data_IF_655355839774
#
_entry.id   IF_655355839774
#
_cell.length_a   1.000
_cell.length_b   1.000
_cell.length_c   1.000
_cell.angle_alpha   90.00
_cell.angle_beta   90.00
_cell.angle_gamma   90.00
#
_symmetry.space_group_name_H-M   'P 1'
#
loop_
_entity.id
_entity.type
_entity.pdbx_description
1 polymer ?
#
# COMPACT_ATOMS: atom_id res chain seq x y z
N UNK A 1 -36.68 -23.69 -14.29
CA UNK A 1 -35.08 -23.75 -13.93
C UNK A 1 -34.47 -22.72 -15.33
N UNK A 2 -35.18 -23.62 -16.61
CA UNK A 2 -33.84 -23.23 -17.50
C UNK A 2 -34.08 -21.35 -17.92
N UNK A 3 -35.48 -21.03 -17.66
CA UNK A 3 -35.85 -19.50 -17.94
C UNK A 3 -35.08 -18.94 -16.85
N UNK A 4 -34.30 -18.91 -15.46
CA UNK A 4 -33.72 -18.43 -14.33
C UNK A 4 -32.26 -18.46 -14.87
N UNK A 5 -32.22 -19.65 -15.25
CA UNK A 5 -30.36 -19.41 -15.99
C UNK A 5 -30.17 -18.25 -16.77
N UNK A 6 -30.80 -18.73 -18.00
CA UNK A 6 -30.92 -17.49 -18.96
C UNK A 6 -31.07 -15.81 -18.27
N UNK A 7 -31.82 -15.76 -16.96
CA UNK A 7 -31.65 -14.42 -17.03
C UNK A 7 -30.31 -13.91 -15.73
N UNK A 8 -29.82 -15.00 -15.19
CA UNK A 8 -28.63 -14.88 -14.64
C UNK A 8 -27.69 -14.33 -15.37
N UNK A 9 -27.58 -14.83 -16.52
CA UNK A 9 -26.75 -14.53 -17.54
C UNK A 9 -26.41 -13.57 -17.75
N UNK A 10 -27.56 -12.99 -18.32
CA UNK A 10 -27.63 -11.61 -19.43
C UNK A 10 -27.25 -10.85 -17.87
N UNK A 11 -27.94 -11.04 -16.90
CA UNK A 11 -27.38 -9.95 -15.85
C UNK A 11 -26.31 -10.35 -15.37
N UNK A 12 -25.91 -11.29 -15.20
CA UNK A 12 -24.02 -11.14 -15.21
C UNK A 12 -22.98 -10.58 -16.72
N UNK A 13 -23.64 -11.02 -17.82
CA UNK A 13 -23.63 -10.12 -18.97
C UNK A 13 -23.23 -8.38 -18.72
N UNK A 14 -24.64 -7.81 -18.41
CA UNK A 14 -24.70 -6.49 -18.13
C UNK A 14 -23.80 -5.80 -16.81
N UNK A 15 -23.40 -6.82 -15.47
CA UNK A 15 -22.86 -6.64 -14.95
C UNK A 15 -21.54 -6.46 -15.06
N UNK A 16 -20.67 -7.31 -15.91
CA UNK A 16 -20.00 -7.41 -16.97
C UNK A 16 -19.24 -6.49 -17.41
N UNK A 17 -20.50 -5.48 -18.34
CA UNK A 17 -20.06 -4.61 -19.11
C UNK A 17 -19.82 -3.39 -18.00
N UNK A 18 -20.35 -3.59 -16.76
CA UNK A 18 -20.53 -2.18 -15.90
C UNK A 18 -19.05 -2.40 -15.07
N UNK A 19 -18.85 -3.19 -15.00
CA UNK A 19 -17.56 -3.43 -14.58
C UNK A 19 -16.02 -2.78 -15.40
N UNK A 20 -16.70 -2.83 -16.83
CA UNK A 20 -16.08 -2.31 -17.86
C UNK A 20 -15.67 -0.33 -17.95
N UNK A 21 -15.63 -0.08 -16.80
CA UNK A 21 -15.18 1.34 -16.16
C UNK A 21 -13.93 1.46 -16.44
N UNK A 22 -13.35 1.49 -17.50
CA UNK A 22 -11.81 2.16 -17.98
C UNK A 22 -11.55 2.71 -16.88
N UNK A 23 -10.31 2.57 -16.11
CA UNK A 23 -9.62 3.24 -15.77
C UNK A 23 -8.79 4.09 -16.23
N UNK A 24 -9.81 5.35 -16.36
CA UNK A 24 -9.53 6.52 -17.34
C UNK A 24 -8.03 6.91 -16.59
N UNK A 25 -6.66 6.26 -17.31
CA UNK A 25 -5.37 6.89 -16.54
C UNK A 25 -5.45 8.31 -16.77
N UNK A 26 -5.80 9.11 -15.68
CA UNK A 26 -5.26 10.62 -15.33
C UNK A 26 -4.28 11.06 -16.21
N UNK A 27 -4.52 11.39 -17.49
CA UNK A 27 -3.50 12.00 -18.03
C UNK A 27 -2.88 13.50 -17.21
N UNK A 28 -1.52 13.49 -16.57
CA UNK A 28 -0.77 14.62 -16.34
C UNK A 28 -0.81 16.07 -17.22
N UNK A 29 -1.61 16.66 -16.71
CA UNK A 29 -1.50 18.19 -17.24
C UNK A 29 -0.23 18.41 -17.65
N UNK A 30 -0.29 19.10 -18.65
CA UNK A 30 1.07 19.69 -19.02
C UNK A 30 1.15 21.06 -18.57
N UNK A 31 2.62 21.09 -18.24
CA UNK A 31 3.42 22.32 -17.42
C UNK A 31 2.44 23.29 -17.69
N UNK A 32 2.48 23.65 -18.88
CA UNK A 32 2.06 25.01 -19.55
C UNK A 32 0.35 25.28 -19.35
N UNK A 33 -0.20 24.06 -19.00
CA UNK A 33 -2.11 24.02 -19.02
C UNK A 33 -2.04 24.65 -17.25
N UNK A 34 -1.29 23.72 -16.15
CA UNK A 34 -0.99 24.32 -14.95
C UNK A 34 -0.43 25.89 -14.94
N UNK A 35 0.51 26.35 -15.47
CA UNK A 35 1.05 27.47 -15.35
C UNK A 35 -0.48 28.51 -15.99
N UNK A 36 -1.39 28.04 -16.94
CA UNK A 36 -2.74 29.01 -17.17
C UNK A 36 -2.96 29.19 -16.41
N UNK A 37 -3.79 27.92 -15.31
CA UNK A 37 -4.37 27.97 -14.33
C UNK A 37 -4.34 28.43 -13.38
N UNK A 38 -2.95 28.70 -13.02
CA UNK A 38 -2.25 29.81 -11.79
C UNK A 38 -2.59 30.86 -11.86
N UNK A 39 -2.22 31.30 -13.11
CA UNK A 39 -2.64 32.40 -13.81
C UNK A 39 -3.72 33.52 -13.74
N UNK A 40 -4.90 32.01 -13.99
CA UNK A 40 -5.93 32.36 -13.92
C UNK A 40 -6.97 33.18 -12.38
N UNK A 41 -6.33 31.61 -11.55
CA UNK A 41 -6.68 32.19 -10.72
C UNK A 41 -6.51 33.24 -9.52
N UNK A 42 -5.30 33.63 -10.25
CA UNK A 42 -4.73 34.87 -9.89
C UNK A 42 -5.35 36.24 -10.29
N UNK A 43 -6.28 36.05 -11.18
CA UNK A 43 -6.98 36.70 -12.72
C UNK A 43 -5.52 38.49 -13.33
N UNK A 44 -4.40 37.26 -13.42
CA UNK A 44 -3.84 38.04 -14.75
C UNK A 44 -3.51 37.27 -15.97
N UNK A 45 -3.35 37.94 -16.55
CA UNK A 45 -2.99 37.77 -17.73
C UNK A 45 -2.11 36.38 -18.35
N UNK A 46 -2.36 35.94 -19.31
CA UNK A 46 -1.22 34.76 -19.64
C UNK A 46 0.39 34.63 -19.64
N UNK A 47 0.70 35.87 -20.04
CA UNK A 47 1.81 35.97 -19.94
C UNK A 47 2.67 37.07 -18.31
N UNK A 48 1.21 37.01 -17.62
CA UNK A 48 1.73 37.70 -15.94
C UNK A 48 2.66 37.16 -15.20
N UNK A 49 3.25 37.83 -14.24
CA UNK A 49 4.12 37.42 -13.67
C UNK A 49 3.37 36.93 -12.58
N UNK A 50 3.42 35.14 -12.16
CA UNK A 50 2.96 34.70 -10.86
C UNK A 50 3.39 35.23 -9.24
N UNK A 51 2.84 35.33 -8.88
CA UNK A 51 2.90 35.62 -7.04
C UNK A 51 2.89 34.26 -6.24
N UNK A 52 3.92 33.98 -6.48
CA UNK A 52 4.38 32.26 -6.03
C UNK A 52 3.65 32.11 -4.23
N UNK A 53 3.92 32.93 -3.89
CA UNK A 53 2.92 33.41 -2.52
C UNK A 53 1.68 33.40 -2.13
N UNK A 54 0.76 32.96 -3.25
CA UNK A 54 -0.52 32.62 -3.82
C UNK A 54 -1.12 31.71 -4.28
N UNK A 55 -0.17 30.68 -4.60
CA UNK A 55 -0.05 29.81 -5.21
C UNK A 55 -0.96 28.65 -4.41
N UNK A 56 -1.96 27.82 -4.49
CA UNK A 56 -2.13 26.82 -3.41
C UNK A 56 -1.09 26.01 -3.36
N UNK A 57 -0.88 24.73 -2.90
CA UNK A 57 -0.48 23.63 -2.71
C UNK A 57 -0.78 22.74 -3.55
N UNK A 58 -2.38 22.31 -3.94
CA UNK A 58 -2.67 21.85 -4.81
C UNK A 58 -2.24 21.92 -5.90
N UNK A 59 -1.80 23.21 -6.60
CA UNK A 59 -1.58 24.05 -7.51
C UNK A 59 -0.33 23.54 -7.88
N UNK A 60 0.48 23.82 -6.45
CA UNK A 60 2.33 23.00 -6.60
C UNK A 60 2.47 21.98 -6.89
N UNK A 61 1.37 21.29 -5.77
CA UNK A 61 1.51 19.11 -6.16
C UNK A 61 1.18 19.17 -7.48
N UNK A 62 -0.04 19.44 -8.45
CA UNK A 62 -0.22 19.21 -9.59
C UNK A 62 1.11 19.89 -10.76
N UNK A 63 1.74 21.05 -10.26
CA UNK A 63 2.57 21.39 -11.23
C UNK A 63 4.26 20.23 -10.92
N UNK A 64 4.68 20.04 -9.63
CA UNK A 64 5.49 19.41 -9.42
C UNK A 64 5.29 18.05 -9.45
N UNK A 65 4.41 17.18 -9.66
CA UNK A 65 3.78 16.01 -10.43
C UNK A 65 4.54 16.28 -12.02
N UNK A 66 3.86 16.82 -12.76
CA UNK A 66 3.88 17.32 -14.10
C UNK A 66 5.67 17.65 -14.24
N UNK A 67 6.45 18.44 -13.46
CA UNK A 67 7.77 18.81 -13.66
C UNK A 67 8.41 17.72 -13.14
N UNK A 68 8.06 17.19 -12.28
CA UNK A 68 8.74 15.49 -12.28
C UNK A 68 9.04 15.19 -13.68
N UNK A 69 7.66 14.62 -13.96
CA UNK A 69 7.49 13.82 -15.15
C UNK A 69 8.48 14.04 -16.46
N UNK A 70 8.39 15.45 -16.48
CA UNK A 70 9.11 16.25 -17.53
C UNK A 70 10.52 15.94 -17.45
N UNK A 71 11.02 16.47 -16.15
CA UNK A 71 12.56 16.39 -15.94
C UNK A 71 12.90 15.07 -15.94
N UNK A 72 12.60 13.41 -15.31
CA UNK A 72 12.49 12.10 -15.62
C UNK A 72 12.48 11.61 -16.99
N UNK A 73 11.81 12.08 -17.93
CA UNK A 73 11.50 12.21 -19.23
C UNK A 73 11.45 10.37 -19.73
N UNK A 74 10.58 10.13 -18.59
CA UNK A 74 10.69 8.23 -18.45
C UNK A 74 8.87 8.04 -17.46
N UNK A 75 7.89 7.83 -17.60
CA UNK A 75 6.74 7.90 -16.87
C UNK A 75 7.07 6.70 -16.05
N UNK A 76 7.94 5.36 -16.47
CA UNK A 76 8.16 3.97 -15.70
C UNK A 76 8.84 4.38 -14.28
N UNK A 77 9.66 5.36 -14.85
CA UNK A 77 10.98 5.50 -13.63
C UNK A 77 10.24 6.74 -12.51
N UNK A 78 9.62 7.60 -13.01
CA UNK A 78 8.35 8.30 -12.27
C UNK A 78 7.27 7.87 -11.28
N UNK A 79 6.90 7.06 -11.96
CA UNK A 79 6.13 6.04 -11.00
C UNK A 79 6.79 5.08 -9.96
N UNK A 80 8.15 4.70 -10.31
CA UNK A 80 8.68 4.01 -9.26
C UNK A 80 9.14 5.11 -8.17
N UNK A 81 9.47 5.95 -8.38
CA UNK A 81 10.29 7.26 -7.68
C UNK A 81 8.52 7.42 -6.58
N UNK A 82 7.37 7.49 -7.00
CA UNK A 82 6.65 8.00 -6.45
C UNK A 82 6.38 6.95 -5.00
N UNK A 83 6.48 5.08 -5.60
CA UNK A 83 6.06 4.62 -5.12
C UNK A 83 7.04 4.46 -3.61
N UNK A 84 9.03 4.52 -4.18
CA UNK A 84 9.78 4.65 -3.16
C UNK A 84 9.67 6.26 -2.40
N UNK A 85 8.84 7.17 -2.74
CA UNK A 85 8.16 8.23 -2.16
C UNK A 85 7.12 8.29 -1.03
N UNK A 86 6.64 6.52 -1.16
CA UNK A 86 5.79 6.74 -0.35
C UNK A 86 4.39 6.51 -0.84
N UNK A 87 4.28 6.21 -2.11
CA UNK A 87 2.96 6.24 -3.07
C UNK A 87 2.62 7.15 -3.00
N UNK A 88 1.05 7.32 -4.07
CA UNK A 88 0.07 8.08 -4.78
C UNK A 88 -0.58 8.51 -3.41
N UNK A 89 -0.68 9.88 -3.13
CA UNK A 89 -1.75 10.58 -1.95
C UNK A 89 -0.76 10.17 -0.60
N UNK A 90 0.50 9.71 -0.71
CA UNK A 90 1.36 9.97 0.84
C UNK A 90 2.17 11.15 1.18
N UNK A 91 2.22 11.54 2.25
CA UNK A 91 2.26 13.00 2.53
C UNK A 91 3.39 13.11 2.02
N UNK A 92 4.66 12.18 2.37
CA UNK A 92 5.88 12.56 1.16
C UNK A 92 6.06 12.71 0.09
N UNK A 93 5.12 12.04 -0.75
CA UNK A 93 5.12 12.61 -1.97
C UNK A 93 4.55 13.61 -2.30
N UNK A 94 3.36 14.14 -1.45
CA UNK A 94 2.73 15.42 -1.92
C UNK A 94 3.34 16.41 -1.52
N UNK A 95 4.76 16.26 -0.42
CA UNK A 95 6.30 17.38 -0.10
C UNK A 95 6.24 17.79 -1.24
N UNK A 96 6.96 16.57 -1.71
CA UNK A 96 8.00 16.72 -3.01
C UNK A 96 7.67 17.16 -4.14
N UNK A 97 6.46 16.97 -4.65
CA UNK A 97 5.81 17.54 -5.57
C UNK A 97 5.33 19.28 -5.53
N UNK A 98 4.89 19.52 -3.90
CA UNK A 98 4.47 20.87 -3.94
C UNK A 98 6.10 21.42 -3.98
N UNK A 99 7.06 21.21 -3.56
CA UNK A 99 8.15 21.69 -3.54
C UNK A 99 9.27 21.84 -5.25
N UNK A 100 8.69 20.88 -5.54
CA UNK A 100 9.13 20.38 -6.95
C UNK A 100 8.47 21.58 -7.95
N UNK A 101 7.72 21.79 -7.69
CA UNK A 101 6.51 23.24 -8.02
C UNK A 101 7.00 24.51 -7.84
N UNK A 102 7.03 24.57 -6.51
CA UNK A 102 7.74 25.63 -6.22
C UNK A 102 8.90 26.10 -6.44
N UNK A 103 10.09 24.93 -6.57
CA UNK A 103 11.17 25.45 -7.16
C UNK A 103 10.91 25.73 -8.63
N UNK A 104 10.18 25.53 -9.51
CA UNK A 104 9.99 25.34 -10.89
C UNK A 104 9.52 27.12 -11.18
N UNK A 105 8.30 27.65 -10.39
CA UNK A 105 8.08 28.93 -10.03
C UNK A 105 9.34 29.61 -10.00
N UNK A 106 9.93 29.42 -9.24
CA UNK A 106 11.24 30.20 -8.34
C UNK A 106 12.20 29.93 -9.23
N UNK A 107 12.51 29.36 -10.50
CA UNK A 107 13.45 29.53 -11.24
C UNK A 107 14.73 28.62 -10.36
N UNK A 108 14.05 27.43 -9.33
CA UNK A 108 15.09 26.69 -8.71
C UNK A 108 15.64 25.79 -9.39
N UNK A 109 16.84 25.54 -9.79
CA UNK A 109 17.37 24.33 -10.63
C UNK A 109 16.92 22.99 -10.25
N UNK A 110 15.97 22.03 -10.87
CA UNK A 110 15.66 20.76 -10.78
C UNK A 110 16.10 19.27 -10.80
N UNK A 111 16.91 19.03 -10.18
CA UNK A 111 17.67 17.95 -10.61
C UNK A 111 17.42 16.61 -9.88
N UNK A 112 17.95 15.35 -10.13
CA UNK A 112 17.77 13.91 -9.75
C UNK A 112 18.11 13.79 -8.28
N UNK A 113 19.29 15.11 -7.74
CA UNK A 113 19.57 15.14 -6.61
C UNK A 113 18.58 16.28 -5.52
N UNK A 114 17.28 17.26 -6.15
CA UNK A 114 16.16 17.44 -5.66
C UNK A 114 15.21 16.51 -5.06
N UNK A 115 15.27 15.41 -5.83
CA UNK A 115 14.26 13.93 -5.39
C UNK A 115 14.80 13.33 -3.83
N UNK A 116 16.31 13.39 -4.66
CA UNK A 116 16.77 12.68 -3.34
C UNK A 116 17.75 12.68 -2.19
N UNK A 117 18.15 13.98 -2.20
CA UNK A 117 18.70 14.87 -0.88
C UNK A 117 17.92 14.77 -0.14
N UNK A 118 19.11 15.38 0.86
CA UNK A 118 18.91 15.72 2.37
C UNK A 118 17.42 16.41 2.71
N UNK A 119 17.13 17.16 2.07
CA UNK A 119 15.54 18.17 2.00
C UNK A 119 14.51 17.69 1.63
N UNK A 120 14.90 16.19 0.76
CA UNK A 120 13.31 15.80 -0.17
C UNK A 120 13.10 14.66 0.50
N UNK A 121 13.71 13.95 0.83
CA UNK A 121 13.50 12.42 1.44
C UNK A 121 13.94 12.60 2.73
N UNK A 122 14.85 12.98 3.29
CA UNK A 122 15.58 13.24 5.02
C UNK A 122 15.08 14.18 5.76
N UNK A 123 14.26 15.48 4.97
CA UNK A 123 14.15 16.24 6.15
C UNK A 123 12.60 16.24 6.42
N UNK A 124 11.82 15.82 5.78
CA UNK A 124 10.49 15.46 5.77
C UNK A 124 9.97 13.88 6.10
N UNK A 125 11.16 12.93 6.32
CA UNK A 125 10.90 11.62 6.59
C UNK A 125 11.25 11.50 7.78
N UNK A 126 11.13 12.72 8.44
CA UNK A 126 11.48 12.57 9.95
C UNK A 126 10.24 12.85 10.60
N UNK A 127 9.50 11.57 10.45
CA UNK A 127 8.10 11.43 11.44
C UNK A 127 7.89 11.70 12.89
N UNK A 128 7.89 12.76 13.21
CA UNK A 128 7.32 13.62 14.25
C UNK A 128 7.26 15.31 14.18
N UNK A 129 5.84 15.68 14.08
CA UNK A 129 5.63 17.04 14.64
C UNK A 129 5.59 18.02 13.05
N UNK A 130 4.22 17.39 12.39
CA UNK A 130 2.92 18.52 11.65
C UNK A 130 2.46 19.49 13.18
N UNK A 131 3.44 20.70 13.32
CA UNK A 131 2.13 21.94 13.63
C UNK A 131 1.67 22.10 12.35
N UNK A 132 0.34 22.47 13.33
CA UNK A 132 -0.73 23.23 12.18
C UNK A 132 -0.19 24.49 11.71
N UNK A 133 -0.03 24.60 10.17
CA UNK A 133 -0.09 25.87 9.52
C UNK A 133 -1.17 26.42 8.54
N UNK A 134 -2.14 26.27 9.26
CA UNK A 134 -3.19 27.34 8.90
C UNK A 134 -2.84 29.04 9.07
N UNK A 135 -1.99 30.03 8.69
CA UNK A 135 -1.56 31.56 9.48
C UNK A 135 -2.85 32.34 8.43
N UNK A 136 -3.21 32.91 10.20
CA UNK A 136 -4.03 34.12 10.03
C UNK A 136 -3.57 34.72 11.31
N UNK A 137 -2.80 36.03 10.80
CA UNK A 137 -2.95 37.31 12.15
C UNK A 137 -2.12 36.84 12.98
N UNK A 138 -0.93 37.60 13.21
CA UNK A 138 -0.97 38.64 14.57
C UNK A 138 -1.83 38.72 16.10
N UNK A 139 -1.08 38.24 17.06
CA UNK A 139 -0.83 39.10 18.12
C UNK A 139 -0.32 38.04 19.38
N UNK A 140 0.28 39.06 19.81
CA UNK A 140 1.51 38.85 20.74
C UNK A 140 -0.13 37.79 22.18
N UNK A 141 0.72 36.91 22.95
CA UNK A 141 1.10 36.44 24.02
C UNK A 141 1.75 34.92 24.49
N UNK A 142 2.93 35.10 25.38
CA UNK A 142 3.81 34.40 25.08
C UNK A 142 3.24 33.33 26.27
N UNK A 143 4.02 31.80 26.46
CA UNK A 143 4.87 31.34 27.42
C UNK A 143 5.60 30.60 26.71
N UNK A 144 6.96 30.86 27.18
CA UNK A 144 8.66 30.29 26.71
C UNK A 144 8.49 28.78 27.16
N UNK A 145 9.45 27.66 26.75
CA UNK A 145 11.03 28.12 25.73
C UNK A 145 11.11 27.28 25.21
N UNK A 146 12.65 26.46 24.56
CA UNK A 146 13.33 26.97 25.04
C UNK A 146 14.63 26.58 23.63
N UNK A 147 15.89 27.42 23.83
CA UNK A 147 16.99 26.55 22.58
C UNK A 147 16.69 27.58 21.47
N UNK A 148 17.44 28.44 20.80
CA UNK A 148 18.81 28.69 21.28
C UNK A 148 19.75 29.19 20.10
N UNK A 149 19.57 30.38 19.41
CA UNK A 149 20.52 31.15 18.38
C UNK A 149 22.03 30.87 18.82
N UNK A 150 22.93 30.27 18.25
CA UNK A 150 23.98 30.21 18.29
C UNK A 150 24.69 30.01 16.71
N UNK A 151 25.43 30.98 15.89
CA UNK A 151 25.65 30.57 14.69
C UNK A 151 27.15 29.76 14.81
N UNK A 152 27.54 29.66 13.77
CA UNK A 152 28.78 28.64 13.40
C UNK A 152 29.00 27.16 13.28
N UNK A 153 29.36 26.09 12.50
CA UNK A 153 28.98 24.74 11.84
C UNK A 153 31.27 24.90 12.72
N UNK A 154 31.68 23.56 12.72
CA UNK A 154 31.36 22.38 12.76
C UNK A 154 30.99 21.42 13.28
N UNK A 155 30.69 20.08 12.64
CA UNK A 155 31.40 18.08 13.63
C UNK A 155 31.64 17.90 14.83
N UNK A 156 30.31 17.18 14.55
CA UNK A 156 30.88 15.42 15.46
C UNK A 156 30.89 15.26 16.74
N UNK A 157 30.31 14.47 17.29
CA UNK A 157 30.95 13.62 18.53
C UNK A 157 29.51 14.21 19.82
N UNK A 158 28.30 13.02 19.79
CA UNK A 158 27.48 12.64 21.04
C UNK A 158 27.44 13.25 22.06
N UNK A 159 26.21 13.49 22.57
CA UNK A 159 25.68 13.20 24.12
C UNK A 159 24.07 13.23 23.79
N UNK A 160 23.17 12.34 23.78
CA UNK A 160 22.59 11.59 24.71
C UNK A 160 21.14 11.74 25.53
N UNK A 161 20.05 11.71 25.38
CA UNK A 161 18.95 11.34 26.40
C UNK A 161 18.18 12.76 25.96
N UNK A 162 16.91 12.45 25.15
CA UNK A 162 15.72 12.01 26.05
C UNK A 162 15.11 11.23 24.86
N UNK A 163 14.98 9.35 25.16
CA UNK A 163 14.37 8.68 24.65
C UNK A 163 14.32 7.24 24.94
N UNK A 164 14.23 7.07 26.46
CA UNK A 164 13.96 6.09 27.39
C UNK A 164 12.45 6.29 27.17
N UNK A 165 11.67 5.35 26.72
CA UNK A 165 11.55 4.39 27.72
C UNK A 165 10.35 3.04 27.53
N UNK A 166 10.87 2.33 25.99
CA UNK A 166 10.86 1.75 25.37
C UNK A 166 12.30 0.37 24.59
N UNK A 167 13.35 1.23 24.25
CA UNK A 167 14.29 0.53 24.32
C UNK A 167 15.03 -0.78 24.63
N UNK A 168 14.97 -1.88 24.44
CA UNK A 168 15.42 -2.88 24.67
C UNK A 168 14.40 -4.05 24.61
N UNK A 169 13.37 -4.10 24.66
CA UNK A 169 12.07 -5.42 24.77
C UNK A 169 10.95 -5.57 23.12
N UNK A 170 11.60 -4.24 22.62
CA UNK A 170 10.24 -4.22 21.66
C UNK A 170 10.79 -5.45 20.48
N UNK A 171 12.11 -5.73 20.05
CA UNK A 171 12.60 -6.76 19.48
C UNK A 171 12.42 -8.55 19.47
N UNK A 172 12.05 -8.08 20.77
CA UNK A 172 11.73 -9.52 21.54
C UNK A 172 10.21 -9.92 21.38
N UNK A 173 9.29 -8.66 21.30
CA UNK A 173 7.48 -8.86 21.42
C UNK A 173 7.66 -8.93 19.81
N UNK A 174 8.18 -8.32 18.73
CA UNK A 174 8.51 -8.32 17.43
C UNK A 174 8.49 -9.56 17.00
N UNK A 175 9.83 -10.54 17.54
CA UNK A 175 9.89 -11.78 17.38
C UNK A 175 9.08 -13.12 17.54
N UNK A 176 8.75 -12.44 19.22
CA UNK A 176 7.42 -13.04 19.75
C UNK A 176 6.35 -13.45 18.78
N UNK A 177 6.03 -12.12 18.41
CA UNK A 177 4.47 -11.64 17.24
C UNK A 177 4.56 -12.63 15.85
N UNK A 178 5.78 -12.57 15.47
CA UNK A 178 6.32 -13.71 14.44
C UNK A 178 5.86 -14.81 14.56
N UNK A 179 6.68 -15.47 15.79
CA UNK A 179 6.01 -16.79 16.50
C UNK A 179 4.67 -17.40 16.43
N UNK A 180 4.24 -16.64 16.80
CA UNK A 180 2.56 -16.72 17.23
C UNK A 180 1.72 -16.76 16.08
N UNK A 181 2.00 -15.75 15.02
CA UNK A 181 1.88 -15.44 13.55
C UNK A 181 2.02 -16.98 12.66
N UNK A 182 3.33 -17.26 12.47
CA UNK A 182 3.56 -18.43 11.76
C UNK A 182 2.75 -19.60 12.73
N UNK A 183 2.26 -20.15 14.16
CA UNK A 183 1.62 -21.42 14.49
C UNK A 183 0.38 -20.95 14.30
N UNK A 184 0.29 -19.87 13.97
CA UNK A 184 -1.55 -19.80 13.62
C UNK A 184 -1.64 -19.91 12.22
N UNK A 185 -0.80 -19.89 11.28
CA UNK A 185 -0.59 -20.07 10.02
C UNK A 185 -0.85 -21.80 9.50
N UNK A 186 -0.12 -22.19 10.20
CA UNK A 186 0.32 -23.69 10.65
C UNK A 186 -0.98 -24.58 11.33
N UNK A 187 -1.39 -24.12 12.32
CA UNK A 187 -2.49 -24.42 13.01
C UNK A 187 -4.00 -24.31 11.28
N UNK A 188 -3.65 -23.27 11.27
CA UNK A 188 -4.83 -23.15 9.95
C UNK A 188 -4.59 -24.00 8.75
N UNK A 189 -3.68 -24.18 8.11
CA UNK A 189 -3.37 -25.62 7.30
C UNK A 189 -3.51 -26.84 7.84
N UNK A 190 -3.48 -27.00 9.07
CA UNK A 190 -3.50 -28.34 9.94
C UNK A 190 -4.75 -28.58 9.84
N UNK A 191 -5.78 -27.50 10.23
CA UNK A 191 -7.28 -27.76 10.32
C UNK A 191 -7.83 -27.69 9.40
N UNK A 192 -7.27 -27.31 8.41
CA UNK A 192 -7.99 -27.25 6.82
C UNK A 192 -7.43 -28.65 6.33
N UNK A 193 -6.71 -29.39 6.45
CA UNK A 193 -6.38 -30.73 5.84
C UNK A 193 -7.24 -31.41 6.70
N UNK A 194 -7.53 -31.62 7.82
CA UNK A 194 -8.20 -32.68 8.80
C UNK A 194 -9.50 -31.94 8.60
N UNK A 195 -10.58 -31.45 8.15
CA UNK A 195 -11.71 -31.23 7.67
C UNK A 195 -12.04 -31.75 6.08
N UNK A 196 -11.26 -31.77 5.20
CA UNK A 196 -11.19 -32.54 4.04
C UNK A 196 -10.91 -33.96 4.23
N UNK A 197 -10.54 -34.93 5.16
CA UNK A 197 -10.27 -35.97 5.41
C UNK A 197 -11.79 -36.62 6.22
N UNK A 198 -12.62 -36.75 5.83
CA UNK A 198 -13.97 -37.47 6.25
C UNK A 198 -14.46 -37.62 5.06
N UNK A 199 -14.47 -38.59 4.17
CA UNK A 199 -15.43 -39.47 3.50
C UNK A 199 -14.97 -40.31 2.01
N UNK A 200 -14.02 -41.64 2.38
CA UNK A 200 -14.15 -42.12 1.20
C UNK A 200 -13.60 -43.82 1.23
N UNK A 201 -13.53 -44.16 3.30
CA UNK A 201 -13.33 -45.63 3.44
C UNK A 201 -14.34 -46.43 4.80
N UNK A 202 -15.02 -45.81 4.63
CA UNK A 202 -16.39 -46.26 5.65
C UNK A 202 -16.81 -47.50 4.69
N UNK A 203 -16.73 -47.60 3.99
CA UNK A 203 -18.07 -48.45 2.62
C UNK A 203 -16.62 -50.02 2.50
N UNK A 204 -15.55 -49.63 2.22
CA UNK A 204 -14.98 -50.97 1.68
C UNK A 204 -14.74 -52.01 3.46
N UNK A 205 -14.59 -50.80 4.19
CA UNK A 205 -13.74 -51.60 5.65
C UNK A 205 -15.23 -52.58 5.77
N UNK A 206 -16.44 -52.14 5.54
CA UNK A 206 -17.34 -52.81 6.43
C UNK A 206 -17.86 -54.01 5.30
N UNK A 207 -17.41 -53.46 4.12
CA UNK A 207 -18.01 -54.69 3.19
C UNK A 207 -16.79 -55.95 3.53
N UNK A 208 -15.68 -55.72 3.55
CA UNK A 208 -14.58 -56.56 3.87
C UNK A 208 -14.93 -56.88 5.47
N UNK A 209 -15.14 -56.37 6.22
CA UNK A 209 -15.66 -57.16 7.75
C UNK A 209 -17.03 -58.11 7.68
N UNK A 210 -17.94 -57.59 7.01
CA UNK A 210 -18.88 -58.34 6.76
C UNK A 210 -18.60 -60.10 5.90
N UNK A 211 -18.16 -60.06 4.80
CA UNK A 211 -17.22 -61.16 4.41
C UNK A 211 -16.47 -61.78 5.24
N UNK A 212 -15.73 -61.04 5.97
CA UNK A 212 -14.86 -62.02 6.95
C UNK A 212 -15.84 -62.35 8.22
N UNK A 213 -16.70 -62.16 8.60
CA UNK A 213 -17.62 -61.98 9.49
C UNK A 213 -18.42 -63.75 8.74
N UNK A 214 -18.95 -63.78 7.65
CA UNK A 214 -19.69 -64.93 6.70
C UNK A 214 -18.65 -65.89 6.65
N UNK A 215 -17.75 -65.62 6.29
CA UNK A 215 -16.71 -66.75 6.03
C UNK A 215 -16.39 -67.61 7.16
N UNK A 216 -15.96 -67.08 8.66
CA UNK A 216 -15.67 -67.86 10.24
C UNK A 216 -17.03 -68.60 10.08
N UNK A 217 -18.51 -67.81 10.11
CA UNK A 217 -19.55 -68.91 10.43
C UNK A 217 -19.32 -70.19 9.45
N UNK A 218 -18.84 -69.85 8.30
CA UNK A 218 -18.77 -71.62 7.16
C UNK A 218 -20.22 -70.62 6.35
N UNK A 219 -20.57 -70.04 6.08
CA UNK A 219 -22.03 -69.55 5.17
C UNK A 219 -21.09 -69.18 3.76
N UNK A 220 -20.00 -68.94 3.55
CA UNK A 220 -19.38 -68.57 1.96
C UNK A 220 -18.12 -69.81 2.27
N UNK A 221 -17.87 -69.85 1.20
CA UNK A 221 -16.47 -70.97 0.74
C UNK A 221 -15.40 -70.02 0.23
N UNK A 222 -14.29 -70.69 0.84
CA UNK A 222 -12.74 -70.09 0.36
C UNK A 222 -12.43 -69.37 -0.59
N UNK A 223 -13.24 -70.10 -1.90
CA UNK A 223 -13.13 -69.53 -3.33
C UNK A 223 -14.18 -68.41 -3.60
N UNK A 224 -15.43 -68.19 -2.84
CA UNK A 224 -16.43 -67.01 -3.01
C UNK A 224 -15.67 -66.00 -2.00
N UNK A 225 -15.10 -66.41 -0.99
CA UNK A 225 -14.33 -65.38 0.21
C UNK A 225 -13.52 -64.70 -0.75
N UNK A 226 -12.40 -65.29 -1.38
CA UNK A 226 -11.17 -65.18 -2.47
C UNK A 226 -11.79 -64.14 -3.87
N UNK A 227 -12.33 -64.62 -4.19
CA UNK A 227 -13.53 -63.75 -5.52
C UNK A 227 -14.31 -62.32 -5.10
N UNK A 228 -14.78 -62.14 -3.85
CA UNK A 228 -15.17 -61.20 -3.22
C UNK A 228 -14.33 -60.23 -2.69
N UNK A 229 -13.16 -60.45 -2.39
CA UNK A 229 -11.86 -59.74 -1.70
C UNK A 229 -11.53 -58.99 -2.64
N UNK A 230 -11.12 -59.89 -4.01
CA UNK A 230 -10.85 -59.34 -5.58
C UNK A 230 -11.49 -58.20 -6.11
N UNK A 231 -12.52 -58.22 -5.97
CA UNK A 231 -13.82 -57.43 -6.78
C UNK A 231 -13.59 -56.10 -5.89
N UNK A 232 -13.62 -56.01 -4.35
CA UNK A 232 -13.33 -54.74 -3.45
C UNK A 232 -12.43 -54.49 -3.00
N UNK A 233 -11.13 -54.55 -3.46
CA UNK A 233 -9.80 -54.11 -3.77
C UNK A 233 -9.90 -53.45 -5.02
#
# INVERSE_FOLDING_TARGET
MKKLISFAFVLGLMMFTVLGVKAESMELKSVETIMVEIRLEQNISSTGTIDIAKVSDVRLEELGDSVMELVIGNNALHERMDIALGGEGSISLTNVHIRVGYNYLAGIPITMMTFMGARGMMAYGGMMGSYDYFSQNNTYLGYGGMMGSYDYFPQNITALGYGGMMGGFGWIWMILGTLVFIALLVFGFIWLTKTTRKQETTVDNKALLILKERYAKGEITKEEYSRMVDILK
#
